data_IF_950144759342
#
_entry.id   IF_950144759342
#
_cell.length_a   1.000
_cell.length_b   1.000
_cell.length_c   1.000
_cell.angle_alpha   90.00
_cell.angle_beta   90.00
_cell.angle_gamma   90.00
#
_symmetry.space_group_name_H-M   'P 1'
#
loop_
_entity.id
_entity.type
_entity.pdbx_description
1 polymer ?
#
# COMPACT_ATOMS: atom_id res chain seq x y z
N UNK A 1 -9.27 29.74 24.14
CA UNK A 1 -10.40 29.52 23.22
C UNK A 1 -9.34 29.09 22.12
N UNK A 2 -9.85 27.63 21.43
CA UNK A 2 -9.34 26.99 20.47
C UNK A 2 -10.04 27.92 19.69
N UNK A 3 -9.16 28.74 18.96
CA UNK A 3 -9.62 29.45 17.64
C UNK A 3 -10.12 28.71 16.35
N UNK A 4 -11.36 28.87 15.59
CA UNK A 4 -11.45 27.95 14.36
C UNK A 4 -10.90 27.98 13.46
N UNK A 5 -10.24 29.40 13.73
CA UNK A 5 -9.25 29.85 12.32
C UNK A 5 -8.08 29.18 12.87
N UNK A 6 -7.33 28.02 13.68
CA UNK A 6 -6.34 27.49 13.96
C UNK A 6 -6.75 25.57 13.82
N UNK A 7 -8.56 25.61 13.92
CA UNK A 7 -8.40 23.99 14.29
C UNK A 7 -9.36 23.90 12.07
N UNK A 8 -9.00 24.83 11.93
CA UNK A 8 -9.55 24.67 10.52
C UNK A 8 -8.49 24.20 9.29
N UNK A 9 -7.12 25.07 9.37
CA UNK A 9 -6.27 24.46 8.41
C UNK A 9 -5.75 23.37 9.18
N UNK A 10 -5.39 23.21 10.58
CA UNK A 10 -4.79 22.00 11.84
C UNK A 10 -5.18 20.51 10.82
N UNK A 11 -6.74 20.47 10.53
CA UNK A 11 -7.51 19.65 10.12
C UNK A 11 -6.97 19.20 8.50
N UNK A 12 -7.18 20.54 7.97
CA UNK A 12 -6.86 20.24 6.36
C UNK A 12 -5.54 19.51 6.41
N UNK A 13 -4.49 20.21 7.05
CA UNK A 13 -3.25 19.88 7.27
C UNK A 13 -3.13 18.56 7.47
N UNK A 14 -3.33 18.00 8.69
CA UNK A 14 -3.91 16.56 9.30
C UNK A 14 -4.09 15.71 7.81
N UNK A 15 -5.41 15.92 7.89
CA UNK A 15 -5.77 15.35 6.31
C UNK A 15 -5.04 14.88 5.65
N UNK A 16 -4.82 16.07 5.10
CA UNK A 16 -3.65 15.91 3.48
C UNK A 16 -2.57 14.88 3.93
N UNK A 17 -1.68 15.10 5.26
CA UNK A 17 -0.79 14.41 5.44
C UNK A 17 -0.68 13.15 5.88
N UNK A 18 -2.07 13.04 6.66
CA UNK A 18 -2.71 11.49 7.14
C UNK A 18 -2.82 10.72 5.18
N UNK A 19 -3.26 11.37 4.49
CA UNK A 19 -4.34 10.82 3.10
C UNK A 19 -2.67 10.10 2.67
N UNK A 20 -1.67 11.18 1.95
CA UNK A 20 -0.25 11.08 1.60
C UNK A 20 0.49 9.65 2.02
N UNK A 21 0.55 9.71 3.41
CA UNK A 21 1.19 8.55 3.90
C UNK A 21 -0.07 7.29 3.98
N UNK A 22 -1.08 7.27 4.32
CA UNK A 22 -1.52 5.80 4.03
C UNK A 22 -1.41 5.82 2.30
N UNK A 23 -1.73 6.55 1.18
CA UNK A 23 -1.25 6.67 -0.06
C UNK A 23 -0.39 5.62 -0.32
N UNK A 24 0.64 6.13 0.45
CA UNK A 24 2.23 5.71 -0.01
C UNK A 24 2.43 4.38 0.81
N UNK A 25 2.04 4.12 1.96
CA UNK A 25 1.70 2.57 2.48
C UNK A 25 1.18 1.85 1.77
N UNK A 26 -0.34 2.02 1.25
CA UNK A 26 -1.04 1.07 0.54
C UNK A 26 -0.33 1.08 -0.56
N UNK A 27 -0.01 1.98 -1.19
CA UNK A 27 0.99 1.27 -2.63
C UNK A 27 2.36 0.88 -2.45
N UNK A 28 3.23 1.08 -1.65
CA UNK A 28 4.38 0.34 -1.26
C UNK A 28 4.13 -1.59 -1.12
N UNK A 29 2.46 -1.27 -0.43
CA UNK A 29 2.31 -3.27 0.12
C UNK A 29 2.13 -3.86 -1.20
N UNK A 30 1.49 -2.99 -1.60
CA UNK A 30 0.67 -3.58 -3.25
C UNK A 30 1.82 -3.80 -3.85
N UNK A 31 2.75 -2.94 -4.39
CA UNK A 31 3.85 -3.00 -4.87
C UNK A 31 4.41 -4.56 -4.84
N UNK A 32 4.86 -4.16 -3.40
CA UNK A 32 6.08 -5.23 -2.69
C UNK A 32 4.97 -6.75 -2.67
N UNK A 33 3.70 -6.73 -2.59
CA UNK A 33 2.88 -8.10 -2.33
C UNK A 33 3.29 -8.73 -3.99
N UNK A 34 2.70 -7.68 -4.84
CA UNK A 34 2.64 -8.05 -6.73
C UNK A 34 4.23 -8.40 -6.95
N UNK A 35 5.70 -7.81 -5.90
CA UNK A 35 6.88 -8.26 -6.38
C UNK A 35 7.29 -9.75 -6.06
N UNK A 36 6.60 -10.38 -4.12
CA UNK A 36 6.58 -11.39 -3.73
C UNK A 36 5.41 -12.88 -4.87
N UNK A 37 4.69 -11.89 -5.32
CA UNK A 37 3.99 -13.70 -5.92
C UNK A 37 4.96 -13.24 -7.46
N UNK A 38 5.49 -12.73 -8.04
CA UNK A 38 6.29 -12.56 -9.18
C UNK A 38 7.08 -13.37 -9.11
N UNK A 39 8.14 -13.13 -7.52
CA UNK A 39 9.75 -13.38 -7.33
C UNK A 39 9.12 -15.41 -6.66
N UNK A 40 8.05 -15.36 -6.27
CA UNK A 40 7.75 -17.16 -5.66
C UNK A 40 7.12 -17.80 -6.35
N UNK A 41 6.30 -17.05 -7.68
CA UNK A 41 5.03 -17.65 -8.67
C UNK A 41 5.50 -17.50 -9.44
N UNK A 42 6.26 -16.97 -10.37
CA UNK A 42 6.41 -16.56 -11.59
C UNK A 42 5.27 -16.02 -12.31
N UNK A 43 4.49 -15.10 -11.00
CA UNK A 43 3.09 -14.32 -11.73
C UNK A 43 3.66 -13.22 -12.51
N UNK A 44 2.65 -12.85 -13.48
CA UNK A 44 3.04 -11.61 -14.49
C UNK A 44 2.50 -10.53 -13.24
N UNK A 45 3.05 -9.34 -13.44
CA UNK A 45 2.39 -8.18 -12.89
C UNK A 45 1.10 -7.45 -12.35
N UNK A 46 0.96 -7.96 -13.89
CA UNK A 46 -0.83 -7.62 -14.19
C UNK A 46 -1.78 -8.72 -13.43
N UNK A 47 -1.34 -10.02 -13.69
CA UNK A 47 -2.45 -10.99 -13.74
C UNK A 47 -2.21 -10.91 -11.60
N UNK A 48 -1.24 -10.52 -10.76
CA UNK A 48 -1.14 -10.53 -9.77
C UNK A 48 -1.72 -9.23 -8.94
N UNK A 49 -2.22 -8.37 -9.51
CA UNK A 49 -2.73 -7.16 -9.06
C UNK A 49 -4.54 -7.58 -8.54
N UNK A 50 -5.01 -8.64 -9.31
CA UNK A 50 -6.71 -8.68 -9.30
C UNK A 50 -6.58 -10.04 -8.11
N UNK A 51 -5.54 -10.53 -7.39
CA UNK A 51 -5.19 -11.33 -6.59
C UNK A 51 -5.02 -10.71 -5.42
N UNK A 52 -4.08 -9.67 -5.28
CA UNK A 52 -3.62 -9.14 -4.47
C UNK A 52 -4.86 -7.92 -3.79
N UNK A 53 -5.69 -7.44 -4.41
CA UNK A 53 -6.71 -6.60 -3.75
C UNK A 53 -7.47 -7.40 -2.61
N UNK A 54 -7.81 -8.46 -3.27
CA UNK A 54 -8.61 -10.14 -2.21
C UNK A 54 -8.19 -10.37 -0.90
N UNK A 55 -6.23 -10.35 -1.44
CA UNK A 55 -5.48 -10.99 -0.50
C UNK A 55 -5.00 -9.78 0.66
N UNK A 56 -4.74 -8.56 0.24
CA UNK A 56 -4.58 -7.60 1.11
C UNK A 56 -6.12 -7.13 2.13
N UNK A 57 -7.72 -7.32 1.55
CA UNK A 57 -8.26 -7.11 2.57
C UNK A 57 -8.75 -8.04 3.37
N UNK A 58 -8.05 -9.57 2.88
CA UNK A 58 -8.63 -10.58 3.61
C UNK A 58 -7.61 -10.50 4.65
N UNK A 59 -6.04 -10.06 4.34
CA UNK A 59 -4.95 -9.77 5.25
C UNK A 59 -5.31 -8.70 6.66
N UNK A 60 -5.67 -7.87 6.07
CA UNK A 60 -6.56 -6.69 6.81
C UNK A 60 -7.94 -6.96 7.58
N UNK A 61 -8.41 -7.63 7.16
CA UNK A 61 -9.43 -8.44 8.03
C UNK A 61 -9.14 -9.45 8.92
N UNK A 62 -8.12 -10.63 9.00
CA UNK A 62 -7.32 -11.39 9.68
C UNK A 62 -6.92 -10.26 10.89
N UNK A 63 -5.93 -9.37 10.63
CA UNK A 63 -5.29 -8.53 11.75
C UNK A 63 -6.49 -7.86 12.26
N UNK A 64 -7.34 -7.45 12.29
CA UNK A 64 -8.65 -6.76 12.40
C UNK A 64 -9.36 -7.81 13.53
N UNK A 65 -9.25 -8.80 13.14
CA UNK A 65 -10.41 -9.68 13.85
C UNK A 65 -9.21 -10.27 14.89
N UNK A 66 -8.09 -10.70 14.25
CA UNK A 66 -7.22 -11.63 15.38
C UNK A 66 -6.39 -11.01 16.18
N UNK A 67 -6.36 -9.43 16.07
CA UNK A 67 -5.27 -8.73 16.71
C UNK A 67 -5.56 -7.61 17.45
N UNK A 68 -6.91 -6.97 16.71
CA UNK A 68 -7.18 -5.38 17.61
C UNK A 68 -8.14 -6.10 18.11
N UNK A 69 -9.32 -7.09 17.47
CA UNK A 69 -10.36 -7.30 18.27
C UNK A 69 -9.88 -8.39 19.64
N UNK A 70 -9.40 -9.47 19.67
CA UNK A 70 -8.52 -9.70 20.46
C UNK A 70 -7.76 -9.19 21.76
N UNK A 71 -7.06 -8.41 21.25
CA UNK A 71 -5.97 -7.15 22.12
C UNK A 71 -6.97 -6.03 22.90
N UNK A 72 -8.42 -5.83 22.11
CA UNK A 72 -9.03 -4.82 22.56
C UNK A 72 -10.16 -5.04 23.90
N UNK A 73 -10.09 -6.24 24.10
CA UNK A 73 -11.04 -6.67 25.03
C UNK A 73 -10.86 -6.18 26.61
N UNK A 74 -11.42 -5.00 27.23
CA UNK A 74 -11.32 -4.62 28.17
C UNK A 74 -11.68 -3.22 27.98
N UNK A 75 -10.45 -2.29 28.80
CA UNK A 75 -10.52 -0.94 28.57
C UNK A 75 -10.54 -0.04 27.31
N UNK A 76 -10.57 0.87 27.14
CA UNK A 76 -10.33 1.91 25.80
C UNK A 76 -8.95 2.55 25.57
N UNK A 77 -7.86 2.22 26.61
CA UNK A 77 -6.35 1.97 26.61
C UNK A 77 -6.03 1.17 25.82
N UNK A 78 -6.36 0.16 25.94
CA UNK A 78 -6.31 -1.52 25.50
C UNK A 78 -6.03 -1.47 23.87
N UNK A 79 -7.06 -0.79 23.26
CA UNK A 79 -6.98 -0.62 21.74
C UNK A 79 -5.80 0.61 21.29
N UNK A 80 -5.82 1.20 22.19
CA UNK A 80 -4.38 2.48 21.94
C UNK A 80 -2.80 1.75 22.03
N UNK A 81 -2.82 0.63 23.00
CA UNK A 81 -1.95 0.24 23.38
C UNK A 81 -1.37 -0.87 22.27
N UNK A 82 -2.57 -1.50 21.84
CA UNK A 82 -2.43 -2.88 20.71
C UNK A 82 -2.50 -2.37 19.35
N UNK A 83 -2.70 -1.18 19.28
CA UNK A 83 -2.25 -0.22 17.70
C UNK A 83 -1.19 0.23 17.75
N UNK A 84 -0.42 0.65 18.99
CA UNK A 84 0.69 1.00 18.77
C UNK A 84 1.92 -0.47 18.73
N UNK A 85 1.22 -1.43 19.61
CA UNK A 85 1.94 -2.58 19.83
C UNK A 85 2.14 -3.20 18.04
N UNK A 86 1.00 -3.36 17.62
CA UNK A 86 0.84 -3.95 16.34
C UNK A 86 1.71 -3.08 15.03
N UNK A 87 1.64 -1.51 15.06
CA UNK A 87 1.93 -0.78 14.21
C UNK A 87 3.73 -1.38 14.10
N UNK A 88 4.42 -0.86 15.60
CA UNK A 88 5.56 -1.28 15.58
C UNK A 88 6.24 -2.58 15.45
N UNK A 89 5.68 -3.98 15.62
CA UNK A 89 5.42 -5.15 15.20
C UNK A 89 5.29 -4.99 13.90
N UNK A 90 4.19 -4.67 12.99
CA UNK A 90 4.28 -4.55 11.29
C UNK A 90 5.75 -4.21 10.63
N UNK A 91 6.11 -2.60 11.25
CA UNK A 91 7.26 -1.85 10.62
C UNK A 91 8.42 -2.89 10.63
N UNK A 92 8.59 -3.50 11.72
CA UNK A 92 9.70 -4.21 12.24
C UNK A 92 10.02 -5.74 11.19
N UNK A 93 8.70 -5.87 11.18
CA UNK A 93 8.49 -7.25 10.21
C UNK A 93 8.64 -6.97 8.81
N UNK A 94 8.32 -5.39 8.32
CA UNK A 94 8.11 -5.07 6.89
C UNK A 94 10.12 -4.52 6.80
N UNK A 95 10.39 -4.22 7.30
CA UNK A 95 11.89 -3.86 7.44
C UNK A 95 12.51 -5.20 7.43
N UNK A 96 12.59 -6.45 8.34
CA UNK A 96 12.98 -7.42 7.86
C UNK A 96 12.08 -8.31 6.44
N UNK A 97 11.48 -8.18 6.39
CA UNK A 97 10.97 -9.12 5.00
C UNK A 97 11.47 -8.32 4.03
N UNK A 98 11.36 -6.71 3.52
CA UNK A 98 11.47 -6.24 2.87
C UNK A 98 12.91 -5.64 1.67
N UNK A 99 13.56 -5.61 3.59
CA UNK A 99 14.82 -4.72 3.34
C UNK A 99 14.70 -3.43 3.11
N UNK A 100 15.51 -2.39 3.38
CA UNK A 100 15.26 -0.78 2.73
C UNK A 100 15.72 -0.86 1.45
N UNK A 101 16.14 -2.14 0.44
CA UNK A 101 16.62 -1.59 -0.86
C UNK A 101 15.38 -1.70 -2.22
N UNK A 102 16.25 -0.94 -3.14
CA UNK A 102 15.41 -1.03 -3.94
C UNK A 102 15.35 -2.39 -4.84
N UNK A 103 14.14 -2.55 -5.48
CA UNK A 103 14.53 -3.83 -6.29
C UNK A 103 13.36 -3.24 -7.34
N UNK A 104 13.93 -3.81 -8.80
CA UNK A 104 13.02 -3.61 -9.98
C UNK A 104 12.47 -4.48 -10.46
N UNK A 105 11.61 -5.14 -11.16
CA UNK A 105 10.95 -6.23 -11.64
C UNK A 105 11.28 -5.58 -13.29
N UNK A 106 12.38 -6.60 -14.17
CA UNK A 106 12.38 -6.73 -15.59
C UNK A 106 11.45 -7.77 -15.90
N UNK A 107 10.63 -7.19 -16.80
CA UNK A 107 9.74 -8.27 -17.49
C UNK A 107 10.10 -7.58 -18.98
N UNK A 108 9.50 -8.56 -19.64
CA UNK A 108 10.08 -8.76 -21.12
C UNK A 108 9.24 -7.21 -21.95
N UNK A 109 8.52 -6.77 -21.27
CA UNK A 109 7.59 -5.49 -21.68
C UNK A 109 7.81 -4.20 -20.82
N UNK A 110 8.95 -4.31 -19.90
CA UNK A 110 9.23 -3.03 -18.94
C UNK A 110 9.88 -1.74 -19.58
N UNK A 111 10.82 -2.04 -20.59
CA UNK A 111 11.27 -1.38 -21.82
C UNK A 111 10.66 -1.57 -23.00
N UNK A 112 9.57 -1.67 -23.64
CA UNK A 112 8.97 -1.88 -24.79
C UNK A 112 8.47 -0.55 -24.83
N UNK A 113 8.19 0.05 -26.06
CA UNK A 113 7.20 0.99 -26.18
C UNK A 113 6.68 0.88 -27.20
N UNK A 114 5.54 2.10 -27.37
CA UNK A 114 4.88 1.88 -27.92
C UNK A 114 4.63 3.62 -29.28
N UNK A 115 4.77 3.30 -29.95
CA UNK A 115 4.52 5.01 -30.46
C UNK A 115 2.88 5.33 -30.97
N UNK A 116 2.90 6.45 -29.90
CA UNK A 116 1.86 7.09 -30.46
C UNK A 116 1.47 8.21 -30.70
N UNK A 117 1.59 9.04 -31.91
CA UNK A 117 1.06 9.87 -32.35
C UNK A 117 2.97 10.49 -32.86
N UNK A 118 4.00 9.91 -33.15
CA UNK A 118 5.37 10.15 -33.05
C UNK A 118 5.65 10.04 -32.05
N UNK A 119 5.13 9.98 -30.65
CA UNK A 119 5.89 9.74 -29.18
C UNK A 119 6.18 8.04 -28.83
N UNK A 120 7.17 8.38 -28.50
CA UNK A 120 7.78 6.61 -27.69
C UNK A 120 7.05 6.71 -26.52
N UNK A 121 6.12 5.99 -26.03
CA UNK A 121 5.28 5.95 -24.60
C UNK A 121 5.48 4.52 -24.48
N UNK A 122 6.22 4.19 -22.99
CA UNK A 122 6.60 2.88 -22.61
C UNK A 122 5.07 2.00 -22.10
N UNK A 123 5.48 0.87 -22.82
CA UNK A 123 3.98 -0.14 -23.10
C UNK A 123 3.13 0.35 -21.54
N UNK A 124 3.93 0.06 -20.23
CA UNK A 124 3.60 -0.39 -18.72
C UNK A 124 2.62 0.79 -18.36
N UNK A 125 3.43 2.10 -19.08
CA UNK A 125 2.76 3.33 -18.87
C UNK A 125 1.41 3.38 -19.86
N UNK A 126 1.50 3.22 -20.56
CA UNK A 126 -0.05 3.10 -21.56
C UNK A 126 -1.29 1.92 -21.42
N UNK A 127 -0.94 1.34 -20.52
CA UNK A 127 -1.62 -0.69 -19.73
C UNK A 127 -2.37 0.55 -18.76
N UNK A 128 -1.08 1.91 -17.60
CA UNK A 128 -1.54 2.38 -16.73
C UNK A 128 -2.89 3.17 -16.32
N UNK A 129 -2.29 3.96 -18.12
CA UNK A 129 -3.31 4.71 -18.65
C UNK A 129 -4.74 4.47 -18.47
N UNK A 130 -4.95 3.34 -19.57
CA UNK A 130 -6.21 3.10 -19.52
C UNK A 130 -7.05 2.18 -18.05
N UNK A 131 -5.76 1.50 -17.45
CA UNK A 131 -6.64 0.70 -16.46
C UNK A 131 -7.09 1.91 -15.32
N UNK A 132 -6.26 2.67 -15.16
CA UNK A 132 -6.41 4.58 -14.53
C UNK A 132 -8.13 4.62 -14.88
N UNK A 133 -8.96 4.77 -15.75
CA UNK A 133 -9.83 5.06 -16.71
C UNK A 133 -11.15 4.01 -16.29
N UNK A 134 -10.53 3.04 -15.77
CA UNK A 134 -11.80 1.66 -15.70
C UNK A 134 -12.25 1.68 -14.70
#
# INVERSE_FOLDING_TARGET
MLELSILFPSLLNGLTTGAVYALIALGLTLIYGVFFLNAKLGLDPYAALPIMVPGMFALGYALQRFVIGRASHGKDENILLATLGLTLILENFALYAWRSDTRTIETPYTFSTVAIAGAMISTPKVVAFFGALA
#
